data_IF_180873088686
#
_entry.id   IF_180873088686
#
_cell.length_a   1.000
_cell.length_b   1.000
_cell.length_c   1.000
_cell.angle_alpha   90.00
_cell.angle_beta   90.00
_cell.angle_gamma   90.00
#
_symmetry.space_group_name_H-M   'P 1'
#
loop_
_entity.id
_entity.type
_entity.pdbx_description
1 polymer ?
#
# COMPACT_ATOMS: atom_id res chain seq x y z
N UNK A 1 10.20 -0.64 -5.69
CA UNK A 1 8.88 -1.55 -5.36
C UNK A 1 8.92 -2.96 -6.59
N UNK A 2 8.51 -4.06 -5.73
CA UNK A 2 8.68 -5.20 -5.82
C UNK A 2 8.18 -5.46 -7.28
N UNK A 3 8.36 -6.37 -8.40
CA UNK A 3 7.99 -6.99 -9.41
C UNK A 3 6.16 -7.10 -9.26
N UNK A 4 5.60 -7.74 -8.57
CA UNK A 4 4.35 -7.54 -8.40
C UNK A 4 2.94 -6.58 -8.01
N UNK A 5 3.78 -5.68 -7.42
CA UNK A 5 3.54 -4.14 -7.07
C UNK A 5 3.09 -3.13 -8.77
N UNK A 6 4.49 -3.32 -9.45
CA UNK A 6 4.87 -2.64 -11.26
C UNK A 6 3.86 -3.68 -11.55
N UNK A 7 3.58 -4.69 -11.53
CA UNK A 7 2.33 -5.49 -12.66
C UNK A 7 1.14 -4.47 -12.58
N UNK A 8 0.82 -4.35 -11.11
CA UNK A 8 -0.35 -4.15 -10.55
C UNK A 8 -0.42 -2.25 -11.60
N UNK A 9 0.25 -2.02 -10.97
CA UNK A 9 0.32 -0.07 -11.33
C UNK A 9 0.56 -0.39 -13.22
N UNK A 10 1.01 -0.79 -13.49
CA UNK A 10 1.13 -1.02 -15.17
C UNK A 10 -0.24 -1.07 -15.70
N UNK A 11 -1.40 -2.23 -14.97
CA UNK A 11 -2.57 -2.51 -15.25
C UNK A 11 -3.14 -1.38 -14.84
N UNK A 12 -3.24 -0.81 -13.64
CA UNK A 12 -4.06 0.29 -13.54
C UNK A 12 -4.02 1.61 -14.55
N UNK A 13 -2.30 2.43 -14.83
CA UNK A 13 -2.01 2.84 -15.39
C UNK A 13 -2.88 2.53 -17.15
N UNK A 14 -2.89 1.25 -17.24
CA UNK A 14 -3.44 0.64 -18.58
C UNK A 14 -4.59 1.18 -18.50
N UNK A 15 -5.77 0.85 -17.50
CA UNK A 15 -6.86 1.00 -17.66
C UNK A 15 -7.28 2.37 -17.87
N UNK A 16 -6.34 3.43 -17.26
CA UNK A 16 -6.94 5.09 -17.62
C UNK A 16 -6.50 4.87 -19.23
N UNK A 17 -5.58 4.91 -19.43
CA UNK A 17 -4.91 5.19 -21.17
C UNK A 17 -5.50 4.20 -22.02
N UNK A 18 -6.32 2.78 -21.58
CA UNK A 18 -7.24 2.57 -22.62
C UNK A 18 -8.76 3.01 -21.95
N UNK A 19 -8.69 3.75 -21.58
CA UNK A 19 -10.15 4.43 -21.69
C UNK A 19 -10.59 5.57 -22.45
N UNK A 20 -11.49 5.31 -23.44
CA UNK A 20 -12.05 5.83 -24.80
C UNK A 20 -11.97 7.45 -24.81
N UNK A 21 -12.48 7.87 -23.16
CA UNK A 21 -12.29 9.25 -22.86
C UNK A 21 -11.18 10.14 -21.94
N UNK A 22 -10.24 9.15 -22.05
CA UNK A 22 -8.85 9.56 -22.07
C UNK A 22 -8.43 10.52 -23.04
N UNK A 23 -8.82 10.54 -23.59
CA UNK A 23 -8.04 10.79 -25.03
C UNK A 23 -6.45 11.48 -25.43
N UNK A 24 -5.84 10.71 -25.12
CA UNK A 24 -4.53 10.89 -24.64
C UNK A 24 -4.35 12.24 -23.60
N UNK A 25 -5.02 11.82 -22.51
CA UNK A 25 -4.47 12.81 -21.70
C UNK A 25 -4.98 14.33 -21.65
N UNK A 26 -5.95 14.67 -22.99
CA UNK A 26 -6.68 16.13 -23.28
C UNK A 26 -8.13 15.67 -22.90
N UNK A 27 -8.52 15.61 -21.45
CA UNK A 27 -9.57 15.42 -21.46
C UNK A 27 -10.26 16.45 -20.43
N UNK A 28 -10.33 17.54 -20.64
CA UNK A 28 -10.20 19.04 -19.70
C UNK A 28 -11.38 19.78 -20.13
N UNK A 29 -11.44 19.63 -21.20
CA UNK A 29 -12.30 20.58 -22.46
C UNK A 29 -14.20 20.61 -21.87
N UNK A 30 -14.59 21.07 -21.73
CA UNK A 30 -16.28 21.04 -21.09
C UNK A 30 -16.92 20.22 -21.57
N UNK A 31 -16.81 19.57 -22.95
CA UNK A 31 -17.44 18.90 -23.87
C UNK A 31 -16.85 17.68 -24.16
N UNK A 32 -16.11 17.23 -23.42
CA UNK A 32 -15.47 15.74 -23.00
C UNK A 32 -15.80 15.60 -21.87
N UNK A 33 -16.12 14.13 -22.38
CA UNK A 33 -16.42 12.92 -20.96
C UNK A 33 -14.97 12.65 -20.32
N UNK A 34 -14.82 12.56 -18.90
CA UNK A 34 -13.63 12.06 -18.49
C UNK A 34 -13.04 10.82 -18.54
N UNK A 35 -12.54 10.08 -18.23
CA UNK A 35 -11.42 8.76 -18.40
C UNK A 35 -12.09 8.27 -17.00
N UNK A 36 -13.32 8.51 -16.51
CA UNK A 36 -13.65 7.76 -15.38
C UNK A 36 -13.79 6.40 -14.55
N UNK A 37 -14.14 5.55 -15.74
CA UNK A 37 -14.31 3.94 -15.48
C UNK A 37 -12.60 3.64 -15.80
N UNK A 38 -11.90 4.34 -16.36
CA UNK A 38 -10.24 3.69 -16.59
C UNK A 38 -9.84 3.51 -14.83
N UNK A 39 -10.16 5.29 -14.51
CA UNK A 39 -9.41 5.80 -13.40
C UNK A 39 -10.13 4.24 -12.06
N UNK A 40 -11.62 4.84 -12.47
CA UNK A 40 -12.07 3.65 -11.15
C UNK A 40 -11.41 2.43 -10.95
N UNK A 41 -11.80 1.51 -12.27
CA UNK A 41 -10.54 0.47 -11.97
C UNK A 41 -9.45 0.36 -11.65
N UNK A 42 -8.06 2.13 -11.76
CA UNK A 42 -7.07 1.72 -11.32
C UNK A 42 -7.05 1.85 -9.83
N UNK A 43 -8.40 2.77 -9.01
CA UNK A 43 -8.72 2.55 -7.75
C UNK A 43 -8.38 1.27 -7.33
N UNK A 44 -9.70 0.98 -8.03
CA UNK A 44 -10.18 -0.58 -7.43
C UNK A 44 -8.48 -1.28 -7.49
N UNK A 45 -8.31 -1.58 -8.47
CA UNK A 45 -6.98 -2.60 -8.24
C UNK A 45 -5.93 -1.98 -6.88
N UNK A 46 -5.55 -0.86 -6.65
CA UNK A 46 -4.98 0.04 -5.95
C UNK A 46 -5.54 -0.82 -4.44
N UNK A 47 -6.89 -0.09 -4.47
CA UNK A 47 -7.49 -0.51 -3.29
C UNK A 47 -7.29 -2.05 -3.22
N UNK A 48 -7.01 -2.78 -3.82
CA UNK A 48 -7.04 -4.61 -3.44
C UNK A 48 -5.68 -4.62 -2.44
N UNK A 49 -4.14 -3.86 -2.97
CA UNK A 49 -3.14 -3.97 -2.37
C UNK A 49 -2.67 -3.05 -1.27
N UNK A 50 -4.08 -2.24 -0.76
CA UNK A 50 -3.92 -1.86 0.62
C UNK A 50 -4.47 -2.52 1.80
N UNK A 51 -5.30 -3.46 1.46
CA UNK A 51 -5.80 -3.97 2.40
C UNK A 51 -4.98 -5.59 2.56
N UNK A 52 -5.15 -6.25 3.53
CA UNK A 52 -4.44 -7.42 3.60
C UNK A 52 -5.40 -8.43 3.57
N UNK A 53 -4.98 -9.62 3.29
CA UNK A 53 -5.72 -10.73 2.92
C UNK A 53 -6.78 -11.12 4.47
N UNK A 54 -6.00 -11.37 5.21
CA UNK A 54 -6.87 -11.28 6.97
C UNK A 54 -8.16 -10.08 6.82
N UNK A 55 -8.25 -9.11 6.77
CA UNK A 55 -9.10 -8.25 6.75
C UNK A 55 -9.90 -7.95 5.44
N UNK A 56 -9.77 -8.09 4.73
CA UNK A 56 -10.69 -8.80 3.39
C UNK A 56 -11.08 -9.86 4.01
N UNK A 57 -10.65 -10.87 4.30
CA UNK A 57 -11.77 -11.95 4.79
C UNK A 57 -13.08 -11.77 5.93
N UNK A 58 -12.10 -11.46 6.70
CA UNK A 58 -13.50 -10.53 7.53
C UNK A 58 -14.34 -9.75 7.05
N UNK A 59 -14.18 -8.37 6.91
CA UNK A 59 -14.96 -7.40 5.86
C UNK A 59 -15.73 -8.27 4.92
N UNK A 60 -15.24 -9.44 4.55
CA UNK A 60 -16.37 -9.38 3.21
C UNK A 60 -16.62 -10.92 2.97
N UNK A 61 -15.71 -12.07 3.51
CA UNK A 61 -16.00 -13.04 3.33
C UNK A 61 -16.48 -13.34 1.54
N UNK A 62 -17.31 -14.93 1.64
CA UNK A 62 -17.76 -14.49 0.13
C UNK A 62 -19.35 -14.22 0.13
N UNK A 63 -19.58 -13.05 0.98
CA UNK A 63 -21.19 -12.42 1.21
C UNK A 63 -22.05 -11.90 0.02
N UNK A 64 -22.97 -12.05 -0.70
CA UNK A 64 -23.94 -11.55 -1.32
C UNK A 64 -24.29 -9.49 -0.94
N UNK A 65 -24.43 -8.81 -2.09
CA UNK A 65 -24.90 -7.95 -1.65
C UNK A 65 -26.00 -7.84 -0.95
N UNK A 66 -26.87 -6.85 -0.57
CA UNK A 66 -28.29 -6.53 0.02
C UNK A 66 -28.69 -5.71 -0.80
N UNK A 67 -27.98 -4.44 -2.05
CA UNK A 67 -28.52 -3.94 -2.88
C UNK A 67 -29.07 -4.99 -3.83
N UNK A 68 -30.12 -5.35 -4.62
CA UNK A 68 -30.26 -5.64 -5.45
C UNK A 68 -30.42 -5.01 -6.98
N UNK A 69 -29.47 -4.04 -7.46
CA UNK A 69 -29.65 -3.31 -8.52
C UNK A 69 -28.32 -4.14 -8.94
N UNK A 70 -28.62 -3.84 -10.82
CA UNK A 70 -27.72 -4.97 -11.60
C UNK A 70 -25.77 -4.72 -11.62
N UNK A 71 -25.37 -5.30 -11.24
CA UNK A 71 -23.80 -5.92 -11.41
C UNK A 71 -23.77 -4.27 -12.80
N UNK A 72 -23.22 -3.04 -11.98
CA UNK A 72 -22.58 -2.15 -12.49
C UNK A 72 -23.14 -0.95 -11.61
N UNK A 73 -22.13 -0.12 -10.97
CA UNK A 73 -22.64 1.41 -10.59
C UNK A 73 -22.80 1.83 -11.85
N UNK A 74 -22.88 3.24 -11.46
CA UNK A 74 -22.95 4.00 -12.53
C UNK A 74 -21.71 4.76 -13.15
N UNK A 75 -20.80 3.92 -12.88
CA UNK A 75 -19.21 4.06 -13.13
C UNK A 75 -18.92 2.81 -14.44
N UNK A 76 -19.72 1.94 -13.83
CA UNK A 76 -19.24 0.70 -15.08
C UNK A 76 -20.39 0.21 -15.62
N UNK A 77 -19.79 -0.34 -16.41
CA UNK A 77 -21.27 -1.00 -17.41
C UNK A 77 -21.95 -2.60 -17.10
N UNK A 78 -22.88 -2.78 -17.00
CA UNK A 78 -23.25 -4.22 -16.32
C UNK A 78 -22.64 -5.21 -17.25
N UNK A 79 -22.20 -6.25 -16.34
CA UNK A 79 -21.73 -7.29 -16.90
C UNK A 79 -22.60 -8.59 -17.14
N UNK A 80 -22.27 -8.45 -18.56
CA UNK A 80 -23.37 -9.43 -18.98
C UNK A 80 -23.29 -10.98 -18.43
N UNK A 81 -22.17 -11.43 -18.03
CA UNK A 81 -22.00 -12.57 -17.45
C UNK A 81 -22.40 -12.81 -16.07
N UNK A 82 -22.35 -11.94 -15.35
CA UNK A 82 -23.32 -11.63 -14.10
C UNK A 82 -24.19 -12.00 -13.74
N UNK A 83 -25.61 -12.25 -14.98
CA UNK A 83 -27.20 -12.42 -14.77
C UNK A 83 -26.94 -13.97 -13.22
N UNK A 84 -26.31 -14.76 -13.58
CA UNK A 84 -26.68 -15.88 -12.59
C UNK A 84 -25.88 -16.13 -11.44
N UNK A 85 -25.36 -15.08 -11.30
CA UNK A 85 -23.91 -15.28 -10.01
C UNK A 85 -24.58 -14.08 -9.38
N UNK A 86 -24.40 -14.41 -7.96
CA UNK A 86 -24.34 -13.01 -7.22
C UNK A 86 -23.77 -11.83 -6.85
N UNK A 87 -23.60 -10.59 -7.33
CA UNK A 87 -22.93 -10.16 -6.95
C UNK A 87 -22.64 -9.40 -5.19
N UNK A 88 -20.95 -9.62 -4.98
CA UNK A 88 -20.46 -9.72 -3.83
C UNK A 88 -20.26 -8.58 -3.10
N UNK A 89 -20.66 -8.23 -1.54
CA UNK A 89 -20.16 -7.54 -0.61
C UNK A 89 -18.99 -6.42 -0.96
N UNK A 90 -17.46 -7.53 -1.61
CA UNK A 90 -16.64 -6.74 -1.88
C UNK A 90 -16.64 -5.93 -3.28
N UNK A 91 -17.87 -6.32 -4.07
CA UNK A 91 -17.47 -5.85 -5.96
C UNK A 91 -18.34 -4.48 -5.34
N UNK A 92 -19.20 -4.76 -4.46
CA UNK A 92 -20.13 -3.36 -3.73
C UNK A 92 -19.28 -2.51 -3.13
N UNK A 93 -17.87 -2.67 -2.60
CA UNK A 93 -17.14 -1.99 -1.67
C UNK A 93 -16.38 -0.95 -2.72
N UNK A 94 -15.72 -2.45 -3.43
CA UNK A 94 -15.26 -1.46 -4.77
C UNK A 94 -15.65 -0.33 -5.32
N UNK A 95 -16.75 -0.66 -6.04
CA UNK A 95 -17.76 0.04 -6.58
C UNK A 95 -17.69 1.60 -5.71
N UNK A 96 -18.24 1.18 -5.00
CA UNK A 96 -18.34 2.73 -4.02
C UNK A 96 -16.47 3.52 -3.70
N UNK A 97 -15.62 2.75 -3.67
CA UNK A 97 -14.45 3.81 -3.23
C UNK A 97 -13.57 4.03 -4.64
N UNK A 98 -14.50 3.68 -5.95
CA UNK A 98 -13.81 3.99 -7.12
C UNK A 98 -14.88 5.32 -8.04
N UNK A 99 -16.26 4.80 -7.00
CA UNK A 99 -17.38 6.54 -7.29
C UNK A 99 -16.51 7.71 -6.40
N UNK A 100 -16.24 6.87 -5.45
CA UNK A 100 -15.76 8.37 -4.39
C UNK A 100 -14.35 8.99 -4.94
N UNK A 101 -13.60 8.30 -5.42
CA UNK A 101 -12.56 8.55 -5.82
C UNK A 101 -12.06 9.47 -7.36
N UNK A 102 -13.00 8.72 -8.10
CA UNK A 102 -13.06 9.68 -9.37
C UNK A 102 -13.28 11.62 -9.25
N UNK A 103 -14.13 11.20 -8.09
CA UNK A 103 -15.27 12.68 -8.28
C UNK A 103 -13.84 13.95 -7.55
N UNK A 104 -12.78 13.07 -7.10
CA UNK A 104 -11.66 13.85 -6.49
C UNK A 104 -10.07 13.39 -6.69
N UNK A 105 -10.18 12.81 -7.61
CA UNK A 105 -8.41 12.73 -8.20
C UNK A 105 -8.64 12.97 -9.52
N UNK A 106 -7.20 13.34 -10.19
CA UNK A 106 -7.34 13.18 -11.56
C UNK A 106 -6.51 12.47 -12.43
N UNK A 107 -6.96 11.75 -13.29
CA UNK A 107 -6.45 10.54 -13.59
C UNK A 107 -4.89 10.78 -14.44
N UNK A 108 -4.66 12.01 -15.53
CA UNK A 108 -3.06 11.87 -15.53
C UNK A 108 -2.33 12.29 -14.42
N UNK A 109 -2.84 13.04 -13.19
CA UNK A 109 -1.91 12.91 -11.45
C UNK A 109 -1.66 11.49 -11.28
N UNK A 110 -2.48 10.90 -11.27
CA UNK A 110 -2.30 9.57 -10.91
C UNK A 110 -1.36 8.65 -11.94
N UNK A 111 -1.49 8.98 -13.36
CA UNK A 111 -0.21 8.37 -14.24
C UNK A 111 1.22 8.73 -13.90
N UNK A 112 1.21 10.03 -13.42
CA UNK A 112 2.43 10.42 -13.08
C UNK A 112 2.87 10.17 -11.75
N UNK A 113 1.98 10.27 -10.70
CA UNK A 113 2.48 9.55 -9.92
C UNK A 113 2.85 8.54 -9.40
N UNK A 114 2.10 7.54 -10.22
CA UNK A 114 2.38 6.03 -10.13
C UNK A 114 3.55 5.89 -10.63
N UNK A 115 3.76 6.11 -11.90
CA UNK A 115 5.50 6.57 -12.39
C UNK A 115 6.67 6.73 -11.40
N UNK A 116 6.39 8.18 -10.56
CA UNK A 116 7.04 8.19 -9.80
C UNK A 116 7.31 7.39 -8.78
N UNK A 117 6.22 6.52 -8.28
CA UNK A 117 6.32 5.44 -7.05
C UNK A 117 7.41 4.73 -7.78
N UNK A 118 6.76 4.41 -9.31
CA UNK A 118 8.22 2.85 -9.95
C UNK A 118 9.43 3.30 -10.29
N UNK A 119 9.60 4.65 -10.49
CA UNK A 119 11.21 4.74 -10.69
C UNK A 119 11.75 5.11 -9.68
N UNK A 120 11.27 5.32 -8.36
CA UNK A 120 11.79 5.82 -7.46
C UNK A 120 13.19 4.65 -6.83
N UNK A 121 14.55 5.10 -6.77
CA UNK A 121 15.26 4.37 -6.43
C UNK A 121 16.28 5.32 -5.47
N UNK A 122 16.53 4.59 -4.35
CA UNK A 122 16.84 5.25 -3.21
C UNK A 122 18.43 5.68 -3.83
N UNK A 123 19.12 4.73 -4.37
CA UNK A 123 20.34 4.25 -4.59
C UNK A 123 20.91 5.14 -5.69
N UNK A 124 20.15 5.88 -6.30
CA UNK A 124 20.22 6.42 -7.77
C UNK A 124 21.47 7.23 -7.50
N UNK A 125 22.25 7.40 -8.19
CA UNK A 125 23.79 8.14 -8.71
C UNK A 125 24.72 7.90 -7.42
N UNK A 126 24.80 6.67 -6.64
CA UNK A 126 24.84 5.87 -5.82
C UNK A 126 25.37 4.77 -5.77
N UNK A 127 26.48 4.26 -5.07
CA UNK A 127 27.04 2.84 -4.59
C UNK A 127 26.17 1.86 -4.32
N UNK A 128 25.14 2.93 -2.91
CA UNK A 128 24.30 1.77 -2.51
C UNK A 128 23.28 2.60 -1.64
N UNK A 129 22.07 2.01 -1.01
CA UNK A 129 21.27 3.11 -0.40
C UNK A 129 22.17 3.40 0.65
N UNK A 130 22.78 2.75 1.71
CA UNK A 130 23.90 3.30 2.74
C UNK A 130 24.64 4.53 2.12
N UNK A 131 25.39 4.54 1.26
CA UNK A 131 25.60 5.61 0.53
C UNK A 131 25.09 6.71 -0.01
N UNK A 132 24.25 6.48 -0.34
CA UNK A 132 22.84 7.71 -0.19
C UNK A 132 22.35 8.20 0.92
N UNK A 133 22.18 7.49 1.48
CA UNK A 133 22.10 7.89 3.08
C UNK A 133 23.21 8.50 3.79
N UNK A 134 24.51 8.46 3.48
CA UNK A 134 25.82 8.97 4.25
C UNK A 134 25.19 10.72 4.84
N UNK A 135 24.86 11.26 4.09
CA UNK A 135 24.52 12.62 4.00
C UNK A 135 23.26 13.29 5.08
N UNK A 136 22.60 11.83 5.19
CA UNK A 136 21.76 12.74 6.62
C UNK A 136 22.10 12.88 7.77
N UNK A 137 21.77 13.94 8.44
CA UNK A 137 22.20 14.56 9.28
C UNK A 137 21.18 14.03 11.09
N UNK A 138 20.18 13.34 10.70
CA UNK A 138 19.13 13.34 11.32
C UNK A 138 18.63 11.87 12.21
N UNK A 139 17.69 11.74 12.53
CA UNK A 139 17.62 10.50 12.99
C UNK A 139 15.77 10.10 12.33
N UNK A 140 16.14 8.38 11.94
CA UNK A 140 14.72 8.06 11.43
C UNK A 140 14.17 6.71 11.87
N UNK A 141 12.82 6.98 12.30
CA UNK A 141 12.34 5.95 12.97
C UNK A 141 11.33 5.25 11.54
N UNK A 142 11.35 3.93 11.53
CA UNK A 142 10.61 3.51 9.95
C UNK A 142 9.64 2.53 11.11
N UNK A 143 8.20 2.88 10.72
CA UNK A 143 7.40 2.40 11.06
C UNK A 143 6.65 1.26 9.43
N UNK A 144 6.58 -0.04 9.92
CA UNK A 144 5.95 -0.91 8.88
C UNK A 144 5.16 -2.21 9.82
N UNK A 145 4.25 -2.80 9.00
CA UNK A 145 2.97 -3.18 9.62
C UNK A 145 3.01 -4.91 9.14
N UNK A 146 2.66 -5.59 10.37
CA UNK A 146 2.97 -7.16 9.79
C UNK A 146 1.71 -7.71 8.61
N UNK A 147 0.92 -6.96 8.30
CA UNK A 147 -0.55 -7.14 7.11
C UNK A 147 0.29 -6.20 6.07
N UNK A 148 1.13 -5.76 5.95
CA UNK A 148 1.63 -5.01 4.78
C UNK A 148 2.31 -5.51 4.01
N UNK A 149 1.72 -5.76 2.48
CA UNK A 149 2.03 -6.89 1.40
C UNK A 149 2.44 -5.98 0.15
N UNK A 150 2.41 -4.36 0.29
CA UNK A 150 2.98 -3.41 -0.70
C UNK A 150 4.17 -2.61 -0.42
N UNK A 151 4.36 -2.67 1.25
CA UNK A 151 5.41 -1.95 1.51
C UNK A 151 6.00 -3.01 2.77
N UNK A 152 6.61 -4.21 2.83
CA UNK A 152 6.57 -5.43 3.63
C UNK A 152 7.91 -4.69 4.83
N UNK A 153 7.50 -5.49 5.87
CA UNK A 153 8.30 -5.17 6.84
C UNK A 153 9.52 -5.63 6.86
N UNK A 154 10.08 -6.58 5.83
CA UNK A 154 11.58 -6.68 5.63
C UNK A 154 12.29 -5.47 4.61
N UNK A 155 11.07 -5.22 3.68
CA UNK A 155 11.37 -3.71 2.69
C UNK A 155 11.89 -2.59 3.97
N UNK A 156 11.05 -2.24 4.62
CA UNK A 156 11.72 -1.62 5.91
C UNK A 156 12.58 -1.97 6.40
N UNK A 157 13.10 -3.26 7.04
CA UNK A 157 14.19 -3.36 7.08
C UNK A 157 15.62 -3.49 6.91
N UNK A 158 15.61 -3.87 5.58
CA UNK A 158 16.59 -3.32 4.29
C UNK A 158 17.03 -1.70 4.49
N UNK A 159 16.15 -0.73 4.59
CA UNK A 159 16.14 0.46 4.55
C UNK A 159 16.70 0.57 5.97
N UNK A 160 16.48 0.35 7.22
CA UNK A 160 16.83 0.47 8.76
C UNK A 160 18.86 0.12 7.99
N UNK A 161 18.76 -1.26 7.86
CA UNK A 161 19.77 -1.49 7.63
C UNK A 161 21.22 -0.66 6.88
N UNK A 162 20.10 -0.39 5.67
CA UNK A 162 20.70 0.77 5.17
C UNK A 162 21.76 2.17 5.94
N UNK A 163 20.50 2.81 6.80
CA UNK A 163 20.82 3.49 7.63
C UNK A 163 22.02 3.25 8.87
N UNK A 164 21.74 1.94 9.70
CA UNK A 164 22.64 1.61 10.49
C UNK A 164 23.97 1.61 9.95
N UNK A 165 24.40 1.22 8.62
CA UNK A 165 25.66 0.76 8.00
C UNK A 165 26.14 2.49 7.31
N UNK A 166 25.05 3.47 7.74
CA UNK A 166 25.13 4.71 7.23
C UNK A 166 26.13 5.27 8.57
N UNK A 167 25.90 5.12 9.87
CA UNK A 167 26.10 5.49 10.95
C UNK A 167 24.98 6.61 11.44
N UNK A 168 23.98 6.51 10.77
CA UNK A 168 23.04 7.12 10.89
C UNK A 168 21.83 6.78 12.22
N UNK A 169 21.36 7.57 13.49
CA UNK A 169 20.55 6.81 14.34
C UNK A 169 18.99 6.29 13.74
N UNK A 170 18.41 4.81 13.70
CA UNK A 170 17.25 4.60 13.09
C UNK A 170 16.64 3.85 13.84
N UNK A 171 15.55 3.73 14.31
CA UNK A 171 14.86 2.97 15.01
C UNK A 171 13.59 1.98 13.83
N UNK A 172 13.74 0.76 13.75
CA UNK A 172 12.67 0.31 12.82
C UNK A 172 11.68 -0.76 14.11
N UNK A 173 9.98 0.05 13.96
CA UNK A 173 9.15 -0.45 14.97
C UNK A 173 8.36 -1.17 13.91
N UNK A 174 8.11 -2.34 14.48
CA UNK A 174 6.78 -3.24 13.96
C UNK A 174 5.91 -3.25 14.66
N UNK A 175 4.43 -2.93 13.63
CA UNK A 175 3.39 -2.54 14.22
C UNK A 175 2.71 -3.94 13.93
N UNK A 176 2.10 -4.67 15.02
CA UNK A 176 1.00 -5.71 14.34
C UNK A 176 0.12 -5.24 14.01
N UNK A 177 -0.51 -5.39 12.99
CA UNK A 177 -1.75 -5.47 12.14
C UNK A 177 -1.88 -6.03 11.30
N UNK A 178 -3.42 -6.50 11.05
CA UNK A 178 -4.18 -7.17 10.04
C UNK A 178 -4.46 -6.15 8.63
N UNK A 179 -4.44 -4.80 8.83
CA UNK A 179 -4.91 -3.92 8.40
C UNK A 179 -4.47 -3.96 7.29
N UNK A 180 -3.36 -4.14 6.60
CA UNK A 180 -2.06 -3.97 5.48
C UNK A 180 -1.70 -2.51 5.63
N UNK A 181 -1.38 -1.96 4.58
CA UNK A 181 -0.69 -0.76 4.36
C UNK A 181 -1.63 0.08 4.61
N UNK A 182 -3.17 0.44 4.84
CA UNK A 182 -3.64 1.42 5.56
C UNK A 182 -3.79 1.41 6.90
N UNK A 183 -3.08 0.40 7.54
CA UNK A 183 -3.13 0.76 9.14
C UNK A 183 -2.06 1.71 9.48
N UNK A 184 -1.62 2.98 8.93
CA UNK A 184 -1.29 3.76 9.32
C UNK A 184 -2.46 5.09 9.08
N UNK A 185 -2.91 4.67 8.69
CA UNK A 185 -4.38 5.45 8.29
C UNK A 185 -5.70 5.50 9.33
N UNK A 186 -5.82 4.03 9.75
CA UNK A 186 -6.56 3.88 10.39
C UNK A 186 -6.42 3.24 12.05
N UNK A 187 -5.54 2.47 12.58
CA UNK A 187 -4.88 2.61 13.57
C UNK A 187 -3.87 3.56 14.37
N UNK A 188 -4.20 4.71 15.11
CA UNK A 188 -3.83 6.12 15.35
C UNK A 188 -3.21 5.68 16.31
N UNK A 189 -4.49 4.77 17.54
CA UNK A 189 -4.10 4.32 18.86
C UNK A 189 -2.50 3.34 18.36
N UNK A 190 -2.33 2.63 17.73
CA UNK A 190 -0.85 2.09 17.29
C UNK A 190 0.57 2.51 16.76
N UNK A 191 0.09 3.50 15.89
CA UNK A 191 1.51 4.65 15.46
C UNK A 191 1.50 5.95 16.22
N UNK A 192 0.38 6.45 16.70
CA UNK A 192 0.57 8.05 17.29
C UNK A 192 1.94 7.77 18.74
N UNK A 193 1.63 6.40 19.58
CA UNK A 193 2.58 6.58 20.55
C UNK A 193 4.34 6.37 20.02
N UNK A 194 4.59 5.99 19.33
CA UNK A 194 5.92 5.41 18.79
C UNK A 194 6.07 6.67 17.80
N UNK A 195 5.36 7.44 16.89
CA UNK A 195 5.55 8.77 16.74
C UNK A 195 5.68 10.04 17.37
N UNK A 196 4.81 10.20 18.48
CA UNK A 196 5.03 10.77 19.60
C UNK A 196 6.39 11.09 19.70
N UNK A 197 6.32 10.09 20.80
CA UNK A 197 7.27 9.98 21.61
C UNK A 197 9.27 9.88 20.92
N UNK A 198 9.11 9.92 19.36
CA UNK A 198 10.41 10.07 18.23
C UNK A 198 10.50 11.01 18.19
N UNK A 199 9.23 12.00 17.90
CA UNK A 199 9.43 13.61 17.81
C UNK A 199 9.98 14.41 18.86
N UNK A 200 10.00 13.70 20.05
CA UNK A 200 10.32 14.41 21.68
C UNK A 200 11.66 14.07 22.00
N UNK A 201 11.68 12.72 21.57
CA UNK A 201 13.09 12.17 22.49
C UNK A 201 14.09 11.09 21.30
N UNK A 202 13.63 11.88 20.30
CA UNK A 202 14.56 10.47 19.36
C UNK A 202 13.97 9.35 19.45
N UNK A 203 14.92 8.33 18.59
CA UNK A 203 15.07 6.85 18.42
C UNK A 203 15.35 6.64 20.09
N UNK A 204 15.53 7.11 21.08
CA UNK A 204 15.45 6.55 22.61
C UNK A 204 13.69 7.00 23.29
N UNK A 205 13.25 7.39 22.49
CA UNK A 205 11.68 7.82 22.44
C UNK A 205 11.04 6.38 23.39
N UNK A 206 10.35 6.27 24.56
CA UNK A 206 10.08 5.30 25.44
C UNK A 206 8.89 4.39 24.24
N UNK A 207 8.37 4.73 23.61
CA UNK A 207 7.37 3.61 23.14
C UNK A 207 7.67 3.75 21.27
N UNK A 208 9.14 4.28 21.09
CA UNK A 208 10.29 3.63 20.10
C UNK A 208 10.75 2.08 20.05
N UNK A 209 10.17 1.29 19.58
CA UNK A 209 11.45 -0.24 19.51
C UNK A 209 11.74 -0.19 18.30
N UNK A 210 13.27 -0.95 18.22
CA UNK A 210 13.48 -1.33 17.49
C UNK A 210 13.95 -2.96 17.22
N UNK A 211 14.06 -3.37 15.67
CA UNK A 211 14.24 -4.82 15.30
C UNK A 211 15.65 -5.21 15.99
N UNK A 212 16.48 -4.46 15.44
CA UNK A 212 17.76 -4.79 16.27
C UNK A 212 18.20 -4.93 17.59
N UNK A 213 17.81 -4.19 18.71
CA UNK A 213 17.90 -4.44 19.89
C UNK A 213 16.99 -5.69 20.59
N UNK A 214 16.34 -6.39 20.10
CA UNK A 214 15.44 -7.68 20.41
C UNK A 214 17.04 -8.71 20.12
N UNK A 215 17.86 -8.74 19.03
CA UNK A 215 18.80 -9.80 19.17
C UNK A 215 19.68 -9.59 19.89
N UNK A 216 20.16 -8.53 21.25
CA UNK A 216 20.99 -8.52 21.70
C UNK A 216 20.66 -9.06 23.20
N UNK A 217 19.37 -9.71 23.24
CA UNK A 217 18.86 -10.29 24.78
C UNK A 217 18.02 -11.58 24.61
N UNK A 218 18.42 -12.42 23.71
CA UNK A 218 17.72 -13.63 23.71
C UNK A 218 18.36 -14.70 24.69
N UNK A 219 18.91 -14.64 25.64
CA UNK A 219 17.75 -15.58 26.51
C UNK A 219 16.73 -16.06 26.73
N UNK A 220 16.73 -17.58 25.82
CA UNK A 220 15.93 -18.57 25.68
C UNK A 220 14.19 -18.12 26.11
N UNK A 221 13.57 -17.00 25.63
CA UNK A 221 11.98 -17.30 25.59
C UNK A 221 10.93 -17.09 24.07
N UNK A 222 10.23 -17.79 24.55
CA UNK A 222 8.74 -18.43 23.50
C UNK A 222 8.57 -17.39 22.37
N UNK A 223 8.99 -17.49 21.03
CA UNK A 223 8.37 -17.12 19.69
C UNK A 223 7.96 -18.18 18.54
N UNK A 224 6.92 -18.90 18.91
CA UNK A 224 6.88 -19.77 18.05
C UNK A 224 7.39 -19.93 16.20
N UNK A 225 8.05 -20.86 16.01
CA UNK A 225 8.66 -21.09 14.78
C UNK A 225 7.93 -20.51 13.32
N UNK A 226 8.19 -19.24 12.99
CA UNK A 226 7.73 -18.67 11.13
C UNK A 226 8.16 -19.82 10.50
N UNK A 227 7.20 -20.56 9.77
CA UNK A 227 7.37 -21.36 8.77
C UNK A 227 8.00 -21.12 7.48
N UNK A 228 9.29 -21.19 7.67
CA UNK A 228 10.69 -21.00 6.54
C UNK A 228 10.74 -22.29 5.92
N UNK A 229 9.34 -22.60 4.95
CA UNK A 229 9.81 -23.75 4.17
C UNK A 229 8.34 -24.32 2.95
N UNK A 230 8.05 -23.72 2.47
CA UNK A 230 7.69 -23.72 1.00
C UNK A 230 8.43 -23.47 -0.02
N UNK A 231 8.41 -23.98 -0.82
CA UNK A 231 9.43 -24.54 -1.93
C UNK A 231 10.87 -24.88 -1.81
N UNK A 232 11.08 -26.14 -0.91
CA UNK A 232 12.41 -26.78 -1.52
C UNK A 232 11.67 -27.69 -3.09
N UNK A 233 12.28 -27.37 -4.35
CA UNK A 233 11.36 -28.56 -4.89
C UNK A 233 11.81 -28.31 -6.31
#
# INVERSE_FOLDING_TARGET
>A
LDPQCLAIDSIARRAITADPNWNGGDYYAEDRARPDQGLGLARQLGHVMYLSKASMADKFGRRSAVRGGSAGGDLFPADPGAAFFPYRDVESYLDYQAESFVDRFDANSYLYLTRAMDDYDLAEGYESDAAALGAFEGEALLLSFTGDWHFTTEQSEALAEAFRGSEVPVAHHVVDSDHGHDAFLVEPERVGPPLRDFLSEGVEGKAVSDTAAEDEDVGESEYAPVHNSLFSG
#
